data_IF_690246683201
#
_entry.id   IF_690246683201
#
_cell.length_a   1.000
_cell.length_b   1.000
_cell.length_c   1.000
_cell.angle_alpha   90.00
_cell.angle_beta   90.00
_cell.angle_gamma   90.00
#
_symmetry.space_group_name_H-M   'P 1'
#
loop_
_entity.id
_entity.type
_entity.pdbx_description
1 polymer ?
#
# COMPACT_ATOMS: atom_id res chain seq x y z
N UNK A 1 -12.99 8.29 19.04
CA UNK A 1 -14.05 8.50 19.04
C UNK A 1 -14.28 7.49 17.27
N UNK A 2 -14.70 6.53 17.32
CA UNK A 2 -14.58 5.55 15.75
C UNK A 2 -15.63 5.38 15.07
N UNK A 3 -15.68 5.85 13.55
CA UNK A 3 -16.71 5.63 12.57
C UNK A 3 -16.30 4.15 11.74
N UNK A 4 -17.67 3.76 11.74
CA UNK A 4 -18.31 2.45 10.55
C UNK A 4 -18.21 3.02 9.00
N UNK A 5 -18.01 2.35 8.24
CA UNK A 5 -18.41 2.59 7.05
C UNK A 5 -18.05 1.46 6.16
N UNK A 6 -19.20 1.27 5.08
CA UNK A 6 -18.77 0.50 3.95
C UNK A 6 -18.01 1.54 2.79
N UNK A 7 -17.18 0.73 2.16
CA UNK A 7 -16.57 0.85 1.08
C UNK A 7 -16.82 -0.42 -0.34
N UNK A 8 -16.21 -0.32 -1.41
CA UNK A 8 -16.41 -1.19 -2.58
C UNK A 8 -16.17 -2.65 -2.03
N UNK A 9 -14.46 -2.49 -1.21
CA UNK A 9 -14.18 -3.45 -0.74
C UNK A 9 -14.58 -4.12 0.44
N UNK A 10 -15.53 -3.84 1.05
CA UNK A 10 -16.38 -4.33 2.36
C UNK A 10 -16.22 -2.90 3.29
N UNK A 11 -16.41 -3.95 4.58
CA UNK A 11 -16.24 -3.22 5.82
C UNK A 11 -15.27 -2.34 6.53
N UNK A 12 -15.28 -1.02 6.57
CA UNK A 12 -14.14 -0.08 7.19
C UNK A 12 -14.18 0.14 8.72
N UNK A 13 -13.94 0.34 9.64
CA UNK A 13 -13.43 1.39 10.47
C UNK A 13 -11.92 2.18 10.58
N UNK A 14 -13.14 3.29 10.81
CA UNK A 14 -11.63 4.78 11.41
C UNK A 14 -11.71 4.68 12.73
N UNK A 15 -10.12 5.42 13.53
CA UNK A 15 -10.15 5.94 14.34
C UNK A 15 -9.92 7.34 14.50
N UNK A 16 -10.28 8.48 15.03
CA UNK A 16 -9.34 9.35 14.99
C UNK A 16 -8.41 9.67 16.20
N UNK A 17 -7.26 9.65 16.10
CA UNK A 17 -6.06 9.28 16.70
C UNK A 17 -5.77 10.98 17.20
N UNK A 18 -5.06 11.21 17.94
CA UNK A 18 -4.27 12.69 18.74
C UNK A 18 -3.83 13.52 17.13
N UNK A 19 -3.37 14.56 16.97
CA UNK A 19 -2.85 15.95 16.28
C UNK A 19 -3.18 15.08 14.55
N UNK A 20 -4.66 15.66 14.56
CA UNK A 20 -4.98 14.97 13.39
C UNK A 20 -4.83 14.20 12.26
N UNK A 21 -4.62 13.24 13.07
CA UNK A 21 -4.09 11.45 12.51
C UNK A 21 -5.76 10.60 12.32
N UNK A 22 -5.59 9.67 11.96
CA UNK A 22 -7.05 9.00 11.29
C UNK A 22 -5.92 7.41 11.08
N UNK A 23 -6.40 6.58 12.16
CA UNK A 23 -6.08 4.99 11.69
C UNK A 23 -7.17 3.95 11.18
N UNK A 24 -7.31 3.81 9.93
CA UNK A 24 -8.21 2.75 8.87
C UNK A 24 -7.80 1.59 9.03
N UNK A 25 -8.98 0.72 9.06
CA UNK A 25 -8.60 -0.35 8.73
C UNK A 25 -8.91 -0.78 7.94
N UNK A 26 -7.60 -1.95 7.46
CA UNK A 26 -7.87 -2.40 5.72
C UNK A 26 -7.68 -3.91 6.45
N UNK A 27 -8.43 -4.67 4.93
CA UNK A 27 -8.57 -6.03 4.96
C UNK A 27 -7.44 -6.91 5.15
N UNK A 28 -7.53 -8.01 5.93
CA UNK A 28 -6.76 -8.99 5.74
C UNK A 28 -5.95 -9.41 4.40
N UNK A 29 -4.48 -9.97 4.60
CA UNK A 29 -4.02 -10.25 3.37
C UNK A 29 -3.21 -11.44 3.96
N UNK A 30 -3.77 -12.63 2.78
CA UNK A 30 -3.57 -14.05 3.09
C UNK A 30 -2.71 -14.24 2.21
N UNK A 31 -2.81 -13.87 0.89
CA UNK A 31 -1.40 -14.49 -0.47
C UNK A 31 -0.83 -13.16 -0.56
N UNK A 32 0.58 -13.18 -0.51
CA UNK A 32 1.36 -12.59 -1.75
C UNK A 32 2.29 -13.62 -2.55
N UNK A 33 2.52 -13.15 -3.59
CA UNK A 33 3.39 -13.68 -4.32
C UNK A 33 4.60 -13.31 -5.15
N UNK A 34 5.71 -13.97 -4.30
CA UNK A 34 7.09 -13.57 -5.07
C UNK A 34 6.97 -13.81 -6.62
N UNK A 35 7.22 -12.82 -7.44
CA UNK A 35 7.29 -12.91 -9.05
C UNK A 35 8.95 -12.91 -9.01
N UNK A 36 9.75 -12.73 -8.22
CA UNK A 36 10.88 -13.09 -7.74
C UNK A 36 11.38 -11.56 -8.75
N UNK A 37 13.00 -11.35 -8.91
CA UNK A 37 13.98 -10.35 -9.18
C UNK A 37 13.23 -8.95 -8.85
N UNK A 38 12.88 -9.06 -7.27
CA UNK A 38 12.40 -8.18 -6.14
C UNK A 38 11.45 -7.16 -6.56
N UNK A 39 10.14 -8.42 -6.95
CA UNK A 39 8.68 -8.37 -7.26
C UNK A 39 8.05 -8.71 -6.87
N UNK A 40 6.80 -8.33 -6.22
CA UNK A 40 5.49 -8.99 -5.43
C UNK A 40 4.44 -8.53 -6.02
N UNK A 41 2.95 -9.49 -6.14
CA UNK A 41 1.77 -9.13 -6.22
C UNK A 41 1.31 -9.97 -5.13
N UNK A 42 0.09 -8.40 -4.79
CA UNK A 42 -0.82 -8.91 -3.49
C UNK A 42 -1.99 -7.90 -3.61
N UNK A 43 -3.42 -8.05 -2.80
CA UNK A 43 -4.25 -7.78 -3.20
C UNK A 43 -4.78 -7.23 -1.42
N UNK A 44 -5.11 -5.85 -1.60
CA UNK A 44 -5.29 -5.38 -0.01
C UNK A 44 -6.61 -4.62 -0.20
N UNK A 45 -7.50 -4.61 -0.70
CA UNK A 45 -8.53 -4.45 -1.47
C UNK A 45 -8.37 -4.04 -2.94
N UNK A 46 -7.71 -3.71 -3.77
CA UNK A 46 -7.21 -3.75 -4.97
C UNK A 46 -5.70 -4.27 -5.27
N UNK A 47 -5.69 -4.96 -5.96
CA UNK A 47 -4.83 -5.59 -7.00
C UNK A 47 -3.34 -4.83 -7.35
N UNK A 48 -2.14 -4.68 -6.41
CA UNK A 48 -0.77 -4.40 -6.68
C UNK A 48 0.15 -5.09 -7.28
N UNK A 49 0.56 -4.56 -8.21
CA UNK A 49 2.39 -5.09 -8.08
C UNK A 49 3.46 -4.03 -7.34
N UNK A 50 4.33 -4.60 -7.13
CA UNK A 50 5.23 -4.04 -6.24
C UNK A 50 6.39 -4.50 -6.94
N UNK A 51 7.73 -3.30 -6.83
CA UNK A 51 8.68 -3.52 -7.70
C UNK A 51 9.52 -2.80 -6.63
N UNK A 52 10.88 -3.42 -5.78
CA UNK A 52 11.89 -2.69 -5.01
C UNK A 52 12.78 -2.39 -6.12
N UNK A 53 13.10 -0.94 -6.29
CA UNK A 53 14.52 -0.31 -6.75
C UNK A 53 15.24 0.14 -5.71
N UNK A 54 16.46 -0.21 -6.39
CA UNK A 54 17.86 0.51 -5.77
C UNK A 54 18.19 1.95 -6.09
N UNK A 55 17.85 2.14 -7.56
CA UNK A 55 18.00 3.53 -7.42
C UNK A 55 17.36 5.02 -7.09
N UNK A 56 17.25 5.87 -7.40
CA UNK A 56 16.77 7.32 -7.91
C UNK A 56 15.11 6.91 -8.05
N UNK A 57 13.83 6.97 -7.24
CA UNK A 57 12.71 6.76 -7.67
C UNK A 57 12.10 7.80 -8.71
N UNK A 58 12.75 8.99 -8.77
CA UNK A 58 12.50 10.33 -9.03
C UNK A 58 12.78 10.41 -10.87
N UNK A 59 14.30 9.07 -11.30
CA UNK A 59 14.17 8.92 -12.13
C UNK A 59 13.51 8.06 -13.17
N UNK A 60 12.75 7.85 -12.42
CA UNK A 60 11.93 6.22 -13.34
C UNK A 60 10.59 7.25 -13.87
N UNK A 61 10.88 6.81 -15.43
CA UNK A 61 9.54 6.95 -16.04
C UNK A 61 8.69 5.88 -15.54
N UNK A 62 8.03 6.43 -15.03
CA UNK A 62 7.00 5.03 -13.91
C UNK A 62 5.86 5.43 -14.61
N UNK A 63 4.95 6.17 -15.19
CA UNK A 63 4.04 6.27 -16.22
C UNK A 63 4.20 5.03 -17.45
N UNK A 64 5.43 5.26 -18.24
CA UNK A 64 6.09 4.53 -19.70
C UNK A 64 6.06 2.85 -18.99
N UNK A 65 7.04 2.86 -18.12
CA UNK A 65 7.22 1.35 -17.19
C UNK A 65 5.80 1.00 -16.69
N UNK A 66 5.38 1.32 -15.98
CA UNK A 66 4.19 0.56 -15.36
C UNK A 66 2.91 0.37 -15.91
N UNK A 67 2.48 1.53 -17.24
CA UNK A 67 1.42 0.66 -18.84
C UNK A 67 2.04 -0.07 -19.39
N UNK A 68 3.24 -0.46 -19.50
CA UNK A 68 3.69 -1.91 -20.19
C UNK A 68 3.41 -3.38 -19.31
N UNK A 69 3.38 -3.06 -17.69
CA UNK A 69 2.34 -4.19 -16.56
C UNK A 69 1.03 -4.39 -16.61
N UNK A 70 0.63 -2.75 -16.85
CA UNK A 70 -1.02 -2.92 -16.45
C UNK A 70 -1.93 -3.39 -17.61
N UNK A 71 -0.68 -2.84 -19.01
CA UNK A 71 -1.47 -3.54 -20.07
C UNK A 71 -1.34 -4.93 -21.00
N UNK A 72 -0.56 -5.88 -19.76
CA UNK A 72 0.28 -6.89 -20.37
C UNK A 72 -1.28 -7.63 -20.21
N UNK A 73 -0.50 -8.91 -21.53
CA UNK A 73 -1.55 -10.27 -21.46
C UNK A 73 -1.74 -10.64 -19.77
N UNK A 74 -0.94 -10.38 -18.88
CA UNK A 74 -1.12 -10.92 -17.70
C UNK A 74 -2.23 -10.66 -16.55
N UNK A 75 -2.22 -9.26 -16.88
CA UNK A 75 -2.70 -8.81 -16.22
C UNK A 75 -4.44 -8.00 -16.92
N UNK A 76 -4.36 -7.99 -17.59
CA UNK A 76 -5.59 -7.52 -19.35
C UNK A 76 -6.94 -8.64 -18.92
N UNK A 77 -8.26 -8.10 -18.82
CA UNK A 77 -8.80 -6.75 -19.22
C UNK A 77 -8.91 -6.22 -17.41
N UNK A 78 -8.75 -6.87 -16.47
CA UNK A 78 -8.61 -6.35 -15.03
C UNK A 78 -7.51 -5.67 -14.77
N UNK A 79 -6.59 -5.50 -14.99
CA UNK A 79 -5.32 -4.50 -15.23
C UNK A 79 -5.20 -4.77 -13.11
N UNK A 80 -4.03 -3.89 -13.22
CA UNK A 80 -3.06 -4.26 -11.64
C UNK A 80 -2.85 -2.30 -11.70
N UNK A 81 -2.62 -2.23 -10.10
CA UNK A 81 -1.68 -0.71 -9.84
C UNK A 81 -0.56 -1.14 -10.14
N UNK A 82 0.48 -0.30 -10.39
CA UNK A 82 1.86 -0.55 -10.48
C UNK A 82 3.05 0.64 -9.58
N UNK A 83 3.43 0.25 -8.63
CA UNK A 83 4.30 0.59 -7.48
C UNK A 83 5.75 0.67 -7.45
N UNK A 84 6.31 1.68 -7.26
CA UNK A 84 7.80 1.71 -7.30
C UNK A 84 8.39 2.31 -6.35
N UNK A 85 9.20 1.33 -5.72
CA UNK A 85 9.00 0.99 -3.94
C UNK A 85 10.77 0.95 -3.62
N UNK A 86 11.47 2.19 -2.96
CA UNK A 86 12.88 2.00 -1.98
C UNK A 86 12.72 1.72 -1.01
N UNK A 87 13.74 0.59 -0.36
CA UNK A 87 14.00 0.72 0.94
C UNK A 87 14.90 2.04 1.28
N UNK A 88 14.09 2.83 2.39
CA UNK A 88 14.96 3.50 3.34
C UNK A 88 16.06 3.48 4.26
N UNK A 89 15.72 2.00 4.83
CA UNK A 89 16.18 1.35 6.11
C UNK A 89 15.39 2.13 7.11
N UNK A 90 15.81 1.10 8.17
CA UNK A 90 15.23 1.50 9.86
C UNK A 90 13.31 1.28 9.25
N UNK A 91 13.02 0.68 8.57
CA UNK A 91 11.62 0.35 8.79
C UNK A 91 10.79 1.25 8.03
N UNK A 92 11.66 2.40 7.03
CA UNK A 92 10.99 2.75 6.65
C UNK A 92 10.92 2.52 4.52
N UNK A 93 10.11 2.87 3.84
CA UNK A 93 10.19 3.23 2.44
C UNK A 93 9.75 4.25 1.68
N UNK A 94 9.93 4.94 0.67
CA UNK A 94 9.58 5.81 -0.07
C UNK A 94 8.56 4.81 -1.30
N UNK A 95 7.91 5.65 -1.49
CA UNK A 95 6.87 5.42 -3.17
C UNK A 95 6.49 5.76 -4.18
N UNK A 96 6.40 5.46 -5.24
CA UNK A 96 5.38 5.56 -6.47
C UNK A 96 4.71 5.18 -6.86
N UNK A 97 3.02 5.48 -7.27
CA UNK A 97 2.17 4.58 -7.85
C UNK A 97 1.62 5.42 -8.95
N UNK A 98 1.32 4.17 -9.59
CA UNK A 98 0.74 4.33 -10.70
C UNK A 98 -0.75 3.51 -10.59
N UNK A 99 -2.02 4.37 -10.57
CA UNK A 99 -2.84 3.88 -10.35
C UNK A 99 -4.24 3.45 -11.74
N UNK A 100 -4.70 2.42 -11.42
CA UNK A 100 -5.45 1.67 -12.32
C UNK A 100 -6.78 2.01 -12.11
N UNK A 101 -7.66 2.58 -13.31
CA UNK A 101 -8.59 3.24 -13.30
C UNK A 101 -8.05 5.10 -13.43
N UNK A 102 -7.03 5.43 -12.63
CA UNK A 102 -6.59 7.02 -12.91
C UNK A 102 -6.01 7.39 -14.44
N UNK A 103 -4.93 5.92 -14.45
CA UNK A 103 -4.37 5.32 -15.56
C UNK A 103 -2.85 6.65 -15.25
N UNK A 104 -2.56 6.90 -14.63
CA UNK A 104 -1.77 7.42 -14.62
C UNK A 104 -1.07 8.10 -12.58
N UNK A 105 0.31 8.88 -12.78
CA UNK A 105 0.91 9.07 -11.45
C UNK A 105 -0.29 9.51 -10.43
N UNK A 106 -0.40 9.19 -9.05
CA UNK A 106 -0.87 9.69 -8.56
C UNK A 106 0.32 9.71 -6.73
N UNK A 107 -0.25 10.99 -6.19
CA UNK A 107 -0.18 11.59 -5.09
C UNK A 107 0.11 10.38 -3.97
N UNK A 108 -1.21 9.42 -4.00
CA UNK A 108 -0.96 8.29 -2.70
C UNK A 108 -1.82 7.74 -3.17
N UNK A 109 -1.78 6.41 -2.98
CA UNK A 109 -2.66 5.32 -3.03
C UNK A 109 -2.79 4.44 -1.97
N UNK A 110 -3.74 4.40 -1.00
CA UNK A 110 -3.73 3.92 0.17
C UNK A 110 -3.56 2.68 0.39
N UNK A 111 -4.30 1.84 -0.64
CA UNK A 111 -4.18 0.38 -0.58
C UNK A 111 -2.59 0.11 -1.22
N UNK A 112 -2.01 0.56 -1.99
CA UNK A 112 -0.39 0.44 -3.01
C UNK A 112 -0.05 0.83 -1.31
N UNK A 113 0.30 2.05 -0.60
CA UNK A 113 0.80 2.22 1.09
C UNK A 113 0.77 0.72 1.14
N UNK A 114 -0.55 0.58 1.73
CA UNK A 114 -0.89 -0.97 2.57
C UNK A 114 0.01 -2.13 1.72
N UNK A 115 0.19 -2.57 0.25
CA UNK A 115 0.70 -3.29 -0.02
C UNK A 115 2.18 -3.43 -0.32
N UNK A 116 2.73 -2.09 -0.19
CA UNK A 116 4.33 -1.82 -0.52
C UNK A 116 5.06 -2.01 1.16
N UNK A 117 4.50 -1.69 2.45
CA UNK A 117 4.61 -2.15 3.41
C UNK A 117 4.52 -3.58 3.75
N UNK A 118 3.71 -4.27 3.62
CA UNK A 118 3.38 -5.18 3.52
C UNK A 118 4.95 -6.40 2.93
N UNK A 119 4.66 -6.34 1.56
CA UNK A 119 5.69 -6.72 0.37
C UNK A 119 7.29 -6.34 1.21
N UNK A 120 7.27 -5.25 1.67
CA UNK A 120 8.57 -5.14 2.26
C UNK A 120 9.00 -5.71 3.56
N UNK A 121 8.09 -6.49 4.62
CA UNK A 121 8.71 -6.99 5.69
C UNK A 121 8.75 -8.51 4.95
N UNK A 122 8.13 -8.84 3.80
CA UNK A 122 8.25 -10.19 3.47
C UNK A 122 9.56 -10.11 2.70
N UNK A 123 9.78 -9.47 1.62
CA UNK A 123 10.77 -8.82 0.88
C UNK A 123 12.41 -8.90 2.28
N UNK A 124 12.23 -8.78 3.01
CA UNK A 124 13.16 -9.16 4.20
C UNK A 124 13.55 -10.69 4.51
N UNK A 125 13.01 -11.36 3.75
CA UNK A 125 12.72 -12.58 4.73
C UNK A 125 12.24 -12.73 5.81
N UNK A 126 11.72 -11.79 6.68
CA UNK A 126 10.85 -11.84 7.63
C UNK A 126 9.62 -12.44 7.89
N UNK A 127 9.82 -13.97 7.90
CA UNK A 127 8.69 -15.43 7.82
C UNK A 127 8.17 -15.49 9.10
N UNK A 128 7.71 -14.41 10.23
CA UNK A 128 6.81 -14.55 11.40
C UNK A 128 6.33 -16.14 11.43
N UNK A 129 7.13 -16.98 12.18
CA UNK A 129 6.28 -18.18 12.34
C UNK A 129 5.43 -17.82 13.49
N UNK A 130 5.54 -16.96 14.62
CA UNK A 130 5.01 -16.45 15.72
C UNK A 130 4.27 -15.08 15.30
N UNK A 131 3.07 -14.56 16.19
CA UNK A 131 2.09 -13.52 15.81
C UNK A 131 3.52 -12.42 16.02
N UNK A 132 3.86 -11.61 14.99
CA UNK A 132 4.59 -10.23 15.32
C UNK A 132 3.90 -8.92 14.63
N UNK A 133 3.99 -8.26 15.54
CA UNK A 133 3.35 -6.56 14.96
C UNK A 133 4.73 -5.62 14.60
N UNK A 134 4.05 -5.29 13.04
CA UNK A 134 5.01 -4.47 12.02
C UNK A 134 4.38 -2.98 12.24
N UNK A 135 5.67 -2.00 12.01
CA UNK A 135 5.16 -0.63 11.83
C UNK A 135 6.00 -0.19 10.93
N UNK A 136 5.49 0.40 9.44
CA UNK A 136 6.11 1.05 8.15
C UNK A 136 6.13 1.95 8.00
N UNK A 137 7.18 2.87 7.47
CA UNK A 137 6.75 4.21 7.64
C UNK A 137 7.05 4.22 6.01
N UNK A 138 5.78 4.67 5.47
CA UNK A 138 6.24 4.85 4.05
C UNK A 138 5.98 6.74 3.63
N UNK A 139 7.00 6.60 2.70
CA UNK A 139 7.06 8.09 2.00
C UNK A 139 6.50 8.15 0.96
N UNK A 140 5.02 8.99 0.69
CA UNK A 140 4.52 9.29 -0.91
C UNK A 140 4.86 10.48 -1.47
N UNK A 141 4.53 11.04 -2.67
CA UNK A 141 4.19 12.26 -3.26
C UNK A 141 3.22 13.41 -2.70
N UNK A 142 1.98 12.67 -1.64
CA UNK A 142 1.21 13.41 -1.08
C UNK A 142 1.45 13.16 0.50
N UNK A 143 2.69 12.57 0.96
CA UNK A 143 3.00 12.50 2.20
C UNK A 143 3.63 11.57 3.05
N UNK A 144 3.33 11.81 4.04
CA UNK A 144 3.83 11.07 5.07
C UNK A 144 2.87 9.83 5.65
N UNK A 145 2.63 8.56 5.55
CA UNK A 145 1.59 7.31 6.26
C UNK A 145 2.66 6.29 7.19
N UNK A 146 2.02 5.69 7.82
CA UNK A 146 2.10 4.48 8.34
C UNK A 146 1.49 3.07 8.06
N UNK A 147 1.89 1.76 7.82
CA UNK A 147 0.71 1.00 8.05
C UNK A 147 1.50 0.23 9.19
N UNK A 148 0.61 -0.21 9.91
CA UNK A 148 0.68 -0.98 11.47
C UNK A 148 -0.20 -2.49 10.98
N UNK A 149 0.68 -3.31 11.13
CA UNK A 149 -0.17 -4.84 11.10
C UNK A 149 0.48 -5.66 12.06
N UNK A 150 0.18 -7.08 12.02
CA UNK A 150 0.36 -8.31 12.60
C UNK A 150 0.63 -9.00 11.73
N UNK A 151 1.36 -10.13 11.67
CA UNK A 151 1.87 -11.02 10.74
C UNK A 151 2.29 -12.62 11.12
N UNK A 152 1.81 -13.76 10.87
CA UNK A 152 2.19 -14.64 11.43
C UNK A 152 1.60 -15.90 10.13
N UNK A 153 2.88 -16.60 10.35
CA UNK A 153 2.19 -17.71 8.99
C UNK A 153 2.21 -17.32 7.39
N UNK A 154 2.50 -15.91 6.78
CA UNK A 154 2.19 -15.93 5.63
C UNK A 154 0.58 -15.17 5.59
N UNK A 155 -0.20 -14.32 6.74
CA UNK A 155 -0.54 -14.08 6.88
C UNK A 155 -0.89 -12.60 7.45
N UNK A 156 -1.10 -11.09 7.60
CA UNK A 156 -1.37 -10.01 7.83
C UNK A 156 -2.96 -9.74 7.96
N UNK A 157 -2.64 -9.38 9.18
CA UNK A 157 -3.88 -9.05 9.87
C UNK A 157 -3.75 -7.83 11.09
N UNK A 158 -4.79 -7.38 11.08
CA UNK A 158 -4.97 -6.26 12.28
C UNK A 158 -4.17 -4.86 11.61
N UNK A 159 -4.33 -4.62 10.50
CA UNK A 159 -4.09 -3.60 9.10
C UNK A 159 -4.54 -2.55 9.82
N UNK A 160 -3.79 -1.27 9.42
CA UNK A 160 -4.41 -0.14 10.07
C UNK A 160 -3.57 0.37 9.17
N UNK A 161 -4.08 1.37 8.20
CA UNK A 161 -3.33 2.56 7.63
C UNK A 161 -3.74 4.13 8.35
N UNK A 162 -2.25 4.52 8.55
CA UNK A 162 -2.35 5.48 9.32
C UNK A 162 -1.79 7.08 9.02
N UNK A 163 -2.77 8.07 8.82
CA UNK A 163 -2.26 8.99 8.30
C UNK A 163 -3.09 10.41 8.72
N UNK A 164 -2.45 11.54 8.14
CA UNK A 164 -3.00 12.67 8.44
C UNK A 164 -4.52 13.08 7.45
N UNK A 165 -5.76 13.44 8.56
CA UNK A 165 -6.62 13.55 7.69
C UNK A 165 -7.27 15.06 8.05
N UNK A 166 -7.38 15.75 6.93
CA UNK A 166 -7.46 17.45 7.16
C UNK A 166 -8.84 17.75 6.66
N UNK A 167 -9.63 18.42 7.50
CA UNK A 167 -11.17 19.10 7.47
C UNK A 167 -10.96 20.04 6.31
N UNK A 168 -11.67 20.08 5.57
CA UNK A 168 -11.78 20.89 4.05
C UNK A 168 -13.16 21.37 4.46
N UNK A 169 -14.13 20.68 3.89
CA UNK A 169 -14.95 21.70 4.34
C UNK A 169 -16.80 20.79 4.37
N UNK A 170 -17.30 21.24 5.16
CA UNK A 170 -18.42 21.08 5.11
C UNK A 170 -19.76 21.38 4.12
N UNK A 171 -20.98 20.84 3.76
CA UNK A 171 -22.02 20.97 3.04
C UNK A 171 -22.80 20.47 2.56
N UNK A 172 -24.55 21.03 2.60
CA UNK A 172 -25.79 19.93 2.21
C UNK A 172 -25.71 19.92 1.04
N UNK A 173 -26.19 18.70 0.37
CA UNK A 173 -26.45 18.75 -0.87
C UNK A 173 -28.38 17.62 -1.40
#
# INVERSE_FOLDING_TARGET
KSLRFWAPDGAHQAWKLSNHQVALSMNTVSQIIDLGRNQWELNTGSPHFIQFEEGNLEEIDLVGWARGIRYSDVYMPAGINVNAVKIMGNGAIAMRTYERGVENETLSCGTGVTAAAIAYINDLGIEPKTYTKHLVSVETAGGKLQVRFAAQNGRFEEIFLIGPATFVFEGSF
#
